data_IF_870485140392
#
_entry.id   IF_870485140392
#
_cell.length_a   1.000
_cell.length_b   1.000
_cell.length_c   1.000
_cell.angle_alpha   90.00
_cell.angle_beta   90.00
_cell.angle_gamma   90.00
#
_symmetry.space_group_name_H-M   'P 1'
#
loop_
_entity.id
_entity.type
_entity.pdbx_description
1 polymer ?
#
# COMPACT_ATOMS: atom_id res chain seq x y z
N UNK A 1 7.20 -3.14 -8.44
CA UNK A 1 7.32 -1.86 -9.57
C UNK A 1 6.95 -2.55 -10.58
N UNK A 2 5.62 -1.97 -11.17
CA UNK A 2 5.23 -2.19 -12.60
C UNK A 2 4.24 -0.93 -13.02
N UNK A 3 4.78 -0.16 -13.79
CA UNK A 3 4.04 1.39 -14.60
C UNK A 3 3.79 2.54 -13.33
N UNK A 4 3.62 2.32 -11.89
CA UNK A 4 3.97 2.90 -11.03
C UNK A 4 5.07 4.11 -10.82
N UNK A 5 5.04 4.70 -10.91
CA UNK A 5 6.53 6.02 -11.29
C UNK A 5 5.96 6.36 -9.38
N UNK A 6 4.94 7.10 -8.88
CA UNK A 6 4.94 6.79 -7.36
C UNK A 6 3.67 5.76 -6.69
N UNK A 7 3.74 6.00 -5.36
CA UNK A 7 3.06 5.37 -5.06
C UNK A 7 1.37 6.27 -4.36
N UNK A 8 1.03 6.96 -5.14
CA UNK A 8 -0.28 7.80 -5.00
C UNK A 8 -1.17 7.28 -3.62
N UNK A 9 -1.61 6.13 -3.31
CA UNK A 9 -2.30 5.94 -2.38
C UNK A 9 -1.43 5.84 -0.92
N UNK A 10 -0.64 5.90 -1.05
CA UNK A 10 0.64 5.17 -0.01
C UNK A 10 0.95 7.30 0.23
N UNK A 11 1.44 7.88 -0.07
CA UNK A 11 1.37 9.52 -0.55
C UNK A 11 0.05 10.10 0.45
N UNK A 12 -0.94 9.41 0.05
CA UNK A 12 -2.52 9.92 0.84
C UNK A 12 -2.65 9.56 1.90
N UNK A 13 -1.92 8.42 2.66
CA UNK A 13 -2.25 7.71 3.63
C UNK A 13 -1.00 8.67 4.30
N UNK A 14 0.18 8.25 3.95
CA UNK A 14 0.96 9.54 5.12
C UNK A 14 0.74 10.78 5.12
N UNK A 15 0.13 11.54 4.36
CA UNK A 15 -1.00 12.83 4.20
C UNK A 15 -2.02 12.77 5.16
N UNK A 16 -2.86 11.75 5.11
CA UNK A 16 -3.54 11.44 6.56
C UNK A 16 -3.22 11.54 7.80
N UNK A 17 -2.12 10.79 8.00
CA UNK A 17 -1.28 10.82 9.54
C UNK A 17 -0.73 11.84 9.67
N UNK A 18 0.39 12.60 8.71
CA UNK A 18 1.23 13.57 9.14
C UNK A 18 0.59 14.99 9.13
N UNK A 19 -0.60 15.48 8.19
CA UNK A 19 -0.97 16.69 7.80
C UNK A 19 -2.45 16.50 8.41
N UNK A 20 -3.29 15.24 8.57
CA UNK A 20 -4.27 15.43 8.83
C UNK A 20 -4.46 15.05 10.39
N UNK A 21 -3.37 14.76 11.11
CA UNK A 21 -4.04 14.14 12.02
C UNK A 21 -4.35 12.93 12.43
N UNK A 22 -4.67 11.97 11.55
CA UNK A 22 -4.99 10.54 12.12
C UNK A 22 -4.25 9.57 12.54
N UNK A 23 -4.80 9.02 13.34
CA UNK A 23 -3.53 8.17 14.27
C UNK A 23 -3.31 6.96 13.37
N UNK A 24 -4.54 6.34 12.67
CA UNK A 24 -5.19 5.15 12.11
C UNK A 24 -5.71 4.94 10.88
N UNK A 25 -4.76 4.18 9.89
CA UNK A 25 -5.40 4.37 8.55
C UNK A 25 -5.30 2.77 7.51
N UNK A 26 -6.55 2.17 7.15
CA UNK A 26 -6.59 1.49 6.22
C UNK A 26 -6.29 1.84 4.73
N UNK A 27 -4.72 0.64 4.36
CA UNK A 27 -5.22 0.49 2.43
C UNK A 27 -5.88 -0.85 2.04
N UNK A 28 -6.86 -0.47 1.23
CA UNK A 28 -7.33 -1.72 0.84
C UNK A 28 -7.81 -1.66 -0.55
N UNK A 29 -5.95 -2.34 -1.12
CA UNK A 29 -5.92 -2.70 -2.89
C UNK A 29 -6.77 -3.68 -3.22
N UNK A 30 -7.38 -3.72 -3.99
CA UNK A 30 -8.08 -4.43 -4.91
C UNK A 30 -7.35 -5.25 -6.04
N UNK A 31 -6.34 -4.28 -6.73
CA UNK A 31 -6.21 -4.91 -7.91
C UNK A 31 -5.44 -6.10 -7.66
N UNK A 32 -5.76 -6.90 -9.27
CA UNK A 32 -5.20 -7.82 -9.41
C UNK A 32 -3.77 -8.44 -9.10
N UNK A 33 -2.51 -7.52 -8.90
CA UNK A 33 -1.44 -7.46 -8.90
C UNK A 33 -1.27 -6.98 -7.31
N UNK A 34 -0.20 -8.18 -6.50
CA UNK A 34 0.10 -7.50 -5.42
C UNK A 34 0.25 -6.36 -5.06
N UNK A 35 -0.09 -5.33 -4.60
CA UNK A 35 0.17 -4.01 -4.11
C UNK A 35 1.70 -3.77 -3.55
N UNK A 36 2.70 -4.68 -3.92
CA UNK A 36 4.28 -4.86 -3.11
C UNK A 36 4.83 -3.79 -2.64
N UNK A 37 4.69 -2.07 -3.53
CA UNK A 37 5.19 -0.83 -3.22
C UNK A 37 4.08 -0.39 -1.99
N UNK A 38 3.30 -0.78 -1.96
CA UNK A 38 2.07 -0.49 -0.68
C UNK A 38 2.64 -1.21 0.70
N UNK A 39 2.91 -2.41 0.57
CA UNK A 39 3.68 -3.42 1.39
C UNK A 39 4.51 -2.72 1.97
N UNK A 40 5.67 -2.06 1.44
CA UNK A 40 7.17 -2.02 1.24
C UNK A 40 7.18 -0.70 2.02
N UNK A 41 6.54 0.36 1.94
CA UNK A 41 5.96 1.55 2.77
C UNK A 41 5.90 1.43 4.24
N UNK A 42 4.79 0.06 4.00
CA UNK A 42 4.01 0.53 5.50
C UNK A 42 4.37 -1.00 6.47
N UNK A 43 5.42 -1.89 5.96
CA UNK A 43 5.41 -3.16 6.69
C UNK A 43 5.73 -2.87 8.24
N UNK A 44 6.92 -1.88 8.58
CA UNK A 44 6.97 -1.19 9.25
C UNK A 44 6.23 -0.34 10.71
N UNK A 45 5.44 -0.13 10.09
CA UNK A 45 4.11 1.28 10.51
C UNK A 45 3.05 0.89 10.80
N UNK A 46 2.75 0.30 12.41
CA UNK A 46 1.52 -0.11 12.54
C UNK A 46 0.13 0.64 12.38
N UNK A 47 0.72 1.74 12.32
CA UNK A 47 -0.41 3.01 11.80
C UNK A 47 -1.48 2.75 10.86
N UNK A 48 -0.96 2.04 9.65
CA UNK A 48 -1.48 1.70 8.46
C UNK A 48 -1.49 -0.04 8.23
N UNK A 49 -2.61 0.09 8.41
CA UNK A 49 -2.94 -1.49 7.96
C UNK A 49 -3.28 -1.37 6.56
N UNK A 50 -2.66 -2.64 5.67
CA UNK A 50 -2.55 -2.56 4.30
C UNK A 50 -2.98 -4.01 4.23
N UNK A 51 -4.10 -4.18 3.00
CA UNK A 51 -4.31 -5.58 2.92
C UNK A 51 -4.52 -5.23 1.07
N UNK A 52 -4.19 -6.30 0.54
CA UNK A 52 -4.08 -6.68 -0.87
C UNK A 52 -4.61 -8.22 -1.17
N UNK A 53 -5.54 -7.68 -1.85
CA UNK A 53 -6.46 -9.01 -2.69
C UNK A 53 -6.02 -9.01 -4.21
N UNK A 54 -5.11 -9.77 -4.25
CA UNK A 54 -4.33 -10.01 -5.46
C UNK A 54 -4.48 -11.82 -5.89
N UNK A 55 -4.01 -11.67 -7.40
CA UNK A 55 -4.04 -13.52 -7.88
C UNK A 55 -2.30 -13.61 -7.09
N UNK A 56 -2.46 -14.96 -6.90
CA UNK A 56 -1.17 -15.32 -6.95
C UNK A 56 -0.28 -15.81 -8.13
N UNK A 57 0.98 -15.69 -7.59
CA UNK A 57 1.89 -16.01 -8.77
C UNK A 57 1.80 -14.86 -10.56
N UNK A 58 0.67 -13.87 -9.81
CA UNK A 58 0.79 -12.94 -11.04
C UNK A 58 2.10 -11.94 -11.13
N UNK A 59 1.78 -10.76 -10.45
CA UNK A 59 2.88 -9.44 -10.53
C UNK A 59 3.11 -9.06 -9.32
N UNK A 60 4.02 -9.09 -8.46
CA UNK A 60 5.34 -9.32 -8.86
C UNK A 60 5.28 -10.82 -8.79
N UNK A 61 6.57 -11.15 -9.41
CA UNK A 61 5.98 -13.01 -9.32
C UNK A 61 6.49 -13.87 -8.18
N UNK A 62 6.69 -12.52 -7.01
CA UNK A 62 7.38 -13.21 -5.96
C UNK A 62 6.88 -12.10 -4.62
N UNK A 63 5.46 -12.09 -4.58
CA UNK A 63 4.76 -11.84 -3.67
C UNK A 63 3.68 -12.69 -2.78
#
# INVERSE_FOLDING_TARGET
MGFCIFNNVAVAAAAALQQHGLERVAIVDYDVHHGNGTQHVFEDDPRVLFISLHQDSNYPKHS
#
